data_IF_486029892345
#
_entry.id   IF_486029892345
#
_cell.length_a   1.000
_cell.length_b   1.000
_cell.length_c   1.000
_cell.angle_alpha   90.00
_cell.angle_beta   90.00
_cell.angle_gamma   90.00
#
_symmetry.space_group_name_H-M   'P 1'
#
loop_
_entity.id
_entity.type
_entity.pdbx_description
1 polymer ?
#
# COMPACT_ATOMS: atom_id res chain seq x y z
N UNK A 1 5.17 -9.24 39.16
CA UNK A 1 5.44 -9.26 38.14
C UNK A 1 4.15 -9.59 37.29
N UNK A 2 3.20 -8.64 36.56
CA UNK A 2 2.20 -9.61 35.74
C UNK A 2 2.62 -9.75 33.91
N UNK A 3 2.57 -11.33 33.52
CA UNK A 3 2.97 -11.68 32.63
C UNK A 3 1.86 -10.96 31.27
N UNK A 4 2.46 -10.52 30.39
CA UNK A 4 2.09 -10.12 28.73
C UNK A 4 0.90 -10.72 28.48
N UNK A 5 -0.30 -10.06 28.34
CA UNK A 5 -0.90 -10.72 27.81
C UNK A 5 -1.45 -11.93 26.72
N UNK A 6 -1.75 -12.88 26.98
CA UNK A 6 -1.36 -13.75 25.46
C UNK A 6 -3.18 -13.79 25.05
N UNK A 7 -2.87 -13.67 23.34
CA UNK A 7 -3.68 -13.23 22.24
C UNK A 7 -4.02 -11.59 22.13
N UNK A 8 -3.42 -10.62 22.76
CA UNK A 8 -3.87 -8.98 21.92
C UNK A 8 -2.87 -9.15 20.86
N UNK A 9 -3.65 -9.09 19.15
CA UNK A 9 -3.09 -8.89 17.78
C UNK A 9 -2.52 -7.93 18.60
N UNK A 10 -1.23 -7.30 18.22
CA UNK A 10 -0.71 -5.76 19.30
C UNK A 10 -0.65 -4.90 17.51
N UNK A 11 -1.06 -4.66 16.82
CA UNK A 11 -1.53 -3.91 15.94
C UNK A 11 -2.91 -3.86 15.84
N UNK A 12 -3.55 -2.93 16.28
CA UNK A 12 -4.60 -1.75 16.24
C UNK A 12 -5.38 -0.88 14.58
N UNK A 13 -4.12 -1.31 13.94
CA UNK A 13 -3.64 -0.31 12.84
C UNK A 13 -2.85 -1.10 11.96
N UNK A 14 -3.37 -1.43 10.87
CA UNK A 14 -2.33 -2.03 9.83
C UNK A 14 -0.80 -1.08 9.42
N UNK A 15 0.29 -2.35 9.70
CA UNK A 15 1.79 -1.79 9.40
C UNK A 15 1.85 -1.33 8.34
N UNK A 16 3.00 -0.70 8.31
CA UNK A 16 3.34 -0.64 6.91
C UNK A 16 4.02 -1.77 6.57
N UNK A 17 4.19 -2.41 5.43
CA UNK A 17 4.94 -3.57 5.33
C UNK A 17 5.76 -3.24 3.67
N UNK A 18 5.46 -2.09 2.89
CA UNK A 18 6.07 -1.89 1.52
C UNK A 18 6.15 -0.45 1.55
N UNK A 19 7.11 0.17 0.89
CA UNK A 19 7.84 1.55 0.65
C UNK A 19 8.32 2.09 0.03
N UNK A 20 8.40 2.95 -1.07
CA UNK A 20 8.90 3.28 -2.64
C UNK A 20 8.59 4.57 -2.74
N UNK A 21 9.81 5.49 -2.83
CA UNK A 21 10.12 6.69 -3.40
C UNK A 21 10.09 6.78 -4.99
N UNK A 22 9.48 7.93 -5.74
CA UNK A 22 9.30 8.33 -6.93
C UNK A 22 10.95 8.73 -7.36
N UNK A 23 11.61 8.08 -8.03
CA UNK A 23 12.74 8.45 -8.75
C UNK A 23 12.96 9.66 -9.80
N UNK A 24 11.76 10.15 -9.77
CA UNK A 24 11.42 11.23 -10.76
C UNK A 24 10.75 12.42 -9.81
N UNK A 25 10.45 12.11 -8.70
CA UNK A 25 9.88 13.70 -7.82
C UNK A 25 10.11 13.14 -6.25
N UNK A 26 11.39 14.30 -5.44
CA UNK A 26 11.29 13.83 -4.17
C UNK A 26 10.76 14.52 -3.10
N UNK A 27 10.13 13.44 -2.25
CA UNK A 27 9.34 14.17 -1.33
C UNK A 27 7.90 13.22 -1.93
N UNK A 28 7.52 12.41 -3.17
CA UNK A 28 6.85 11.26 -3.34
C UNK A 28 6.82 10.58 -3.53
N UNK A 29 6.34 9.70 -1.87
CA UNK A 29 6.83 8.37 -1.54
C UNK A 29 4.97 7.63 -1.37
N UNK A 30 5.18 6.43 -1.46
CA UNK A 30 3.64 5.46 -1.89
C UNK A 30 4.30 4.50 -0.62
N UNK A 31 3.32 4.42 0.13
CA UNK A 31 3.63 3.68 1.40
C UNK A 31 2.44 2.19 1.57
N UNK A 32 2.79 0.74 1.62
CA UNK A 32 1.69 -0.21 1.64
C UNK A 32 1.56 -0.64 3.21
N UNK A 33 0.56 -1.41 3.38
CA UNK A 33 -0.06 -2.09 4.34
C UNK A 33 -0.45 -2.84 4.08
N UNK A 34 -0.58 -4.12 5.38
CA UNK A 34 -0.61 -5.40 5.29
C UNK A 34 -2.35 -5.42 5.65
N UNK A 35 -2.91 -4.73 5.57
CA UNK A 35 -4.57 -4.61 5.74
C UNK A 35 -4.75 -4.02 4.34
N UNK A 36 -3.98 -3.78 3.31
CA UNK A 36 -4.61 -3.44 1.79
C UNK A 36 -4.71 -2.27 2.01
N UNK A 37 -4.13 -1.30 2.57
CA UNK A 37 -4.40 0.16 2.11
C UNK A 37 -2.87 0.70 1.63
N UNK A 38 -3.06 1.83 0.64
CA UNK A 38 -1.68 2.31 -0.08
C UNK A 38 -2.11 3.82 0.50
N UNK A 39 -0.72 4.50 1.58
CA UNK A 39 -0.73 5.64 1.07
C UNK A 39 -0.09 6.24 0.73
N UNK A 40 -0.02 7.81 0.17
CA UNK A 40 0.41 8.79 -0.75
C UNK A 40 0.74 9.86 -0.18
N UNK A 41 1.99 10.13 -0.27
CA UNK A 41 2.67 11.75 0.27
C UNK A 41 3.20 12.08 -1.25
N UNK A 42 2.92 13.54 -1.63
CA UNK A 42 3.97 14.59 -2.22
C UNK A 42 4.59 15.55 -2.39
N UNK A 43 4.81 15.95 -0.63
CA UNK A 43 5.40 16.62 -0.17
C UNK A 43 6.34 16.44 1.59
N UNK A 44 6.60 14.75 1.06
CA UNK A 44 8.07 14.55 2.26
C UNK A 44 6.92 13.98 3.41
N UNK A 45 5.97 13.82 3.38
CA UNK A 45 5.29 13.16 4.38
C UNK A 45 4.43 14.08 5.32
N UNK A 46 4.42 15.20 5.10
CA UNK A 46 3.71 16.53 5.80
C UNK A 46 2.33 16.20 5.73
N UNK A 47 1.96 15.58 4.62
CA UNK A 47 0.62 15.33 4.42
C UNK A 47 0.15 13.82 3.37
N UNK A 48 -0.77 13.15 3.63
CA UNK A 48 -0.87 11.75 3.33
C UNK A 48 -2.12 11.37 2.59
N UNK A 49 -2.79 11.27 1.58
CA UNK A 49 -3.42 10.66 1.02
C UNK A 49 -3.77 9.07 0.82
N UNK A 50 -4.79 8.31 1.59
CA UNK A 50 -4.97 7.27 1.52
C UNK A 50 -5.98 6.39 0.49
N UNK A 51 -5.81 5.63 -0.04
CA UNK A 51 -6.65 4.43 -0.99
C UNK A 51 -6.54 3.07 -0.99
N UNK A 52 -7.43 2.44 -0.53
CA UNK A 52 -8.16 1.48 0.02
C UNK A 52 -8.78 0.31 -0.56
N UNK A 53 -9.35 1.05 -1.64
CA UNK A 53 -10.22 0.34 -2.60
C UNK A 53 -9.28 -0.01 -3.81
N UNK A 54 -9.45 -1.29 -4.58
CA UNK A 54 -8.66 -1.28 -6.32
C UNK A 54 -9.53 -1.81 -6.98
N UNK A 55 -9.97 -1.29 -8.26
CA UNK A 55 -10.65 -2.27 -9.53
C UNK A 55 -10.15 -3.56 -8.83
N UNK A 56 -11.01 -4.60 -8.62
CA UNK A 56 -10.33 -6.47 -8.77
C UNK A 56 -9.53 -6.62 -7.57
N UNK A 57 -9.35 -5.81 -6.17
CA UNK A 57 -8.60 -5.94 -5.78
C UNK A 57 -9.88 -6.09 -4.49
N UNK A 58 -9.91 -7.75 -3.72
CA UNK A 58 -10.40 -7.69 -3.15
C UNK A 58 -10.42 -6.77 -1.68
N UNK A 59 -10.78 -6.62 -0.60
CA UNK A 59 -10.82 -5.91 0.62
C UNK A 59 -9.74 -6.44 1.74
N UNK A 60 -8.90 -6.03 2.55
CA UNK A 60 -7.91 -6.69 2.94
C UNK A 60 -7.23 -7.43 2.34
N UNK A 61 -6.61 -6.95 1.17
CA UNK A 61 -5.26 -8.07 0.31
C UNK A 61 -4.19 -7.22 0.96
N UNK A 62 -3.57 -8.28 1.42
CA UNK A 62 -2.15 -7.75 1.15
C UNK A 62 -1.55 -7.22 0.41
N UNK A 63 -0.54 -5.53 0.67
CA UNK A 63 0.25 -4.80 0.15
C UNK A 63 1.78 -5.55 -0.21
N UNK A 64 2.17 -6.62 -1.10
CA UNK A 64 2.99 -7.22 -0.91
C UNK A 64 4.20 -6.27 -1.04
N UNK A 65 4.28 -5.47 -2.66
CA UNK A 65 5.18 -4.85 -2.89
C UNK A 65 4.69 -3.87 -3.28
N UNK A 66 5.72 -2.55 -3.50
CA UNK A 66 5.30 -1.07 -4.61
C UNK A 66 6.36 -0.77 -4.67
N UNK A 67 6.38 -0.56 -6.40
CA UNK A 67 7.40 0.35 -7.14
C UNK A 67 7.34 1.27 -7.67
N UNK A 68 7.42 2.33 -7.72
CA UNK A 68 7.41 3.90 -7.99
C UNK A 68 7.73 3.92 -9.92
N UNK A 69 7.00 4.02 -11.01
CA UNK A 69 7.42 4.01 -12.11
C UNK A 69 8.64 4.81 -12.53
N UNK A 70 10.04 4.79 -12.91
CA UNK A 70 11.13 5.59 -13.41
C UNK A 70 10.50 6.08 -14.64
N UNK A 71 9.00 6.01 -15.45
CA UNK A 71 8.76 7.03 -16.72
C UNK A 71 7.40 7.82 -16.07
N UNK A 72 6.95 7.30 -15.34
CA UNK A 72 5.37 8.23 -14.96
C UNK A 72 5.41 8.81 -13.34
N UNK A 73 5.69 10.09 -13.13
CA UNK A 73 5.83 10.71 -11.92
C UNK A 73 5.00 10.15 -11.18
N UNK A 74 3.44 10.08 -11.48
CA UNK A 74 2.71 9.81 -10.39
C UNK A 74 2.37 8.16 -10.80
N UNK A 75 2.98 7.75 -11.09
CA UNK A 75 2.57 6.12 -11.40
C UNK A 75 3.71 5.13 -10.39
N UNK A 76 2.82 4.53 -9.67
CA UNK A 76 3.19 3.31 -8.81
C UNK A 76 2.66 1.92 -9.86
N UNK A 77 3.66 1.01 -9.47
CA UNK A 77 3.11 -0.57 -9.62
C UNK A 77 2.81 -1.05 -8.04
N UNK A 78 1.73 -1.69 -7.35
CA UNK A 78 1.27 -2.36 -6.90
C UNK A 78 1.27 -4.01 -6.78
N UNK A 79 1.80 -5.15 -6.59
CA UNK A 79 1.91 -6.18 -6.08
C UNK A 79 0.72 -6.47 -4.79
N UNK A 80 -0.34 -7.18 -5.44
CA UNK A 80 -1.43 -7.71 -3.93
C UNK A 80 -1.34 -9.19 -3.90
N UNK A 81 -1.07 -9.76 -2.56
CA UNK A 81 -0.95 -10.71 -2.19
C UNK A 81 -2.03 -11.65 -1.37
N UNK A 82 -3.39 -12.41 -2.42
CA UNK A 82 -4.14 -12.77 -1.52
C UNK A 82 -4.00 -13.95 -0.87
N UNK A 83 -2.55 -14.77 -0.86
CA UNK A 83 -2.54 -16.24 -0.89
C UNK A 83 -3.18 -16.91 0.98
N UNK A 84 -3.39 -15.99 1.81
CA UNK A 84 -3.87 -16.15 3.09
C UNK A 84 -4.97 -16.50 2.92
N UNK A 85 -5.87 -16.04 2.20
CA UNK A 85 -7.59 -16.64 2.13
C UNK A 85 -8.53 -17.87 0.71
N UNK A 86 -7.39 -18.73 1.12
CA UNK A 86 -7.55 -20.14 0.59
C UNK A 86 -8.26 -20.07 -1.50
N UNK A 87 -7.42 -19.08 -2.06
CA UNK A 87 -7.55 -18.73 -3.45
C UNK A 87 -6.09 -18.82 -4.39
N UNK A 88 -5.54 -20.39 -4.70
CA UNK A 88 -4.32 -20.05 -5.44
C UNK A 88 -4.76 -19.10 -6.79
N UNK A 89 -4.47 -17.94 -6.72
CA UNK A 89 -5.00 -17.07 -8.22
C UNK A 89 -3.72 -16.27 -8.36
N UNK A 90 -3.07 -15.87 -9.17
CA UNK A 90 -2.13 -14.79 -9.16
C UNK A 90 -1.51 -13.54 -8.87
N UNK A 91 -0.92 -13.05 -8.43
CA UNK A 91 0.12 -12.16 -8.41
C UNK A 91 -1.12 -10.49 -9.30
N UNK A 92 -1.69 -9.77 -8.48
CA UNK A 92 -2.66 -8.84 -9.63
C UNK A 92 -1.33 -7.71 -9.49
N UNK A 93 -0.64 -7.19 -10.66
CA UNK A 93 0.16 -6.31 -10.72
C UNK A 93 -0.90 -4.77 -11.63
N UNK A 94 -0.97 -4.08 -10.91
CA UNK A 94 -1.83 -2.92 -11.32
C UNK A 94 -0.85 -1.33 -11.54
N UNK A 95 -0.78 -0.75 -12.28
CA UNK A 95 -0.41 0.83 -12.58
C UNK A 95 -1.67 0.92 -11.90
N UNK A 96 -1.66 2.31 -10.79
CA UNK A 96 -1.99 3.20 -10.34
C UNK A 96 -1.44 4.63 -10.44
N UNK A 97 -2.16 5.68 -11.27
CA UNK A 97 -1.66 6.75 -11.35
C UNK A 97 -2.54 7.53 -10.51
N UNK A 98 -1.88 8.70 -9.61
CA UNK A 98 -2.21 9.57 -8.89
C UNK A 98 -2.93 10.65 -9.90
N UNK A 99 -4.14 10.63 -9.99
CA UNK A 99 -5.06 12.01 -10.81
C UNK A 99 -5.28 13.29 -9.65
N UNK A 100 -4.89 14.84 -11.01
CA UNK A 100 -4.64 15.44 -10.22
C UNK A 100 -6.55 15.82 -9.14
N UNK A 101 -7.13 14.89 -8.58
CA UNK A 101 -8.02 15.16 -7.69
C UNK A 101 -8.26 14.06 -6.52
N UNK A 102 -7.45 13.32 -6.50
CA UNK A 102 -6.81 12.18 -5.46
C UNK A 102 -8.07 11.03 -5.34
N UNK A 103 -8.34 11.11 -6.54
CA UNK A 103 -9.46 9.25 -7.16
C UNK A 103 -8.92 8.70 -8.24
N UNK A 104 -8.36 7.45 -7.96
CA UNK A 104 -8.06 6.54 -8.81
C UNK A 104 -9.18 5.95 -9.06
#
# INVERSE_FOLDING_TARGET
MNAVAKNGSTSRYGSVVSIDESPLKEGLVYAGTDDGQISVTDNGGESWFRINQFPGVPEYTYVYDLIASKHGENVVFAAFNNHKRAISLPMFTGAMTKDVHGQI
#
